data_IF_756766710506
#
_entry.id   IF_756766710506
#
_cell.length_a   1.000
_cell.length_b   1.000
_cell.length_c   1.000
_cell.angle_alpha   90.00
_cell.angle_beta   90.00
_cell.angle_gamma   90.00
#
_symmetry.space_group_name_H-M   'P 1'
#
loop_
_entity.id
_entity.type
_entity.pdbx_description
1 polymer ?
#
# COMPACT_ATOMS: atom_id res chain seq x y z
N UNK A 1 -4.48 74.28 -38.78
CA UNK A 1 -5.09 72.97 -39.28
C UNK A 1 -4.20 71.74 -38.12
N UNK A 2 -4.80 71.35 -36.64
CA UNK A 2 -5.68 69.99 -37.08
C UNK A 2 -5.00 68.90 -37.40
N UNK A 3 -4.70 68.38 -36.26
CA UNK A 3 -4.83 66.94 -36.60
C UNK A 3 -3.25 66.15 -36.00
N UNK A 4 -2.94 65.15 -35.10
CA UNK A 4 -2.06 64.40 -34.34
C UNK A 4 -1.62 65.31 -33.15
N UNK A 5 -2.45 65.08 -32.44
CA UNK A 5 -2.67 65.29 -30.66
C UNK A 5 -3.40 63.77 -30.25
N UNK A 6 -3.00 63.27 -29.55
CA UNK A 6 -3.32 61.82 -28.96
C UNK A 6 -2.54 60.74 -29.75
N UNK A 7 -2.39 59.60 -28.85
CA UNK A 7 -1.60 58.45 -28.93
C UNK A 7 0.17 58.42 -28.55
N UNK A 8 0.71 59.49 -27.42
CA UNK A 8 1.56 59.30 -26.62
C UNK A 8 1.79 59.14 -25.17
N UNK A 9 0.41 58.71 -24.75
CA UNK A 9 0.63 58.96 -23.05
C UNK A 9 -0.38 57.54 -22.74
N UNK A 10 -0.05 56.34 -23.16
CA UNK A 10 -0.53 55.15 -23.04
C UNK A 10 -0.03 53.98 -22.81
N UNK A 11 0.95 53.54 -22.66
CA UNK A 11 1.90 52.51 -22.69
C UNK A 11 3.00 52.32 -21.36
N UNK A 12 2.93 52.98 -20.16
CA UNK A 12 3.23 52.84 -18.93
C UNK A 12 2.27 52.16 -17.89
N UNK A 13 1.43 51.60 -18.04
CA UNK A 13 0.95 50.69 -16.93
C UNK A 13 0.37 49.44 -17.95
N UNK A 14 1.05 48.53 -16.88
CA UNK A 14 0.65 46.88 -17.93
C UNK A 14 2.11 46.26 -17.28
N UNK A 15 2.56 46.25 -16.41
CA UNK A 15 3.22 44.82 -16.23
C UNK A 15 3.24 44.86 -14.74
N UNK A 16 2.68 44.85 -13.81
CA UNK A 16 2.63 44.12 -12.50
C UNK A 16 1.46 43.02 -12.50
N UNK A 17 2.36 41.61 -11.74
CA UNK A 17 1.16 41.00 -12.15
C UNK A 17 0.98 39.64 -12.76
N UNK A 18 1.98 38.87 -12.95
CA UNK A 18 1.68 37.41 -12.64
C UNK A 18 2.90 36.69 -12.48
N UNK A 19 3.47 36.76 -11.34
CA UNK A 19 4.72 35.60 -11.36
C UNK A 19 3.58 34.80 -9.92
N UNK A 20 3.21 33.99 -10.49
CA UNK A 20 3.12 32.26 -9.56
C UNK A 20 3.87 31.81 -9.26
N UNK A 21 4.16 31.40 -8.10
CA UNK A 21 5.20 30.15 -7.74
C UNK A 21 4.72 29.13 -8.05
N UNK A 22 5.23 28.32 -9.05
CA UNK A 22 5.00 27.11 -9.15
C UNK A 22 5.76 26.25 -8.51
N UNK A 23 4.86 25.46 -7.97
CA UNK A 23 4.95 24.62 -6.91
C UNK A 23 5.74 23.48 -7.95
N UNK A 24 6.98 23.38 -8.23
CA UNK A 24 7.84 22.03 -8.36
C UNK A 24 8.04 20.94 -7.07
N UNK A 25 6.66 20.14 -7.96
CA UNK A 25 6.58 18.86 -7.44
C UNK A 25 7.60 18.42 -7.68
N UNK A 26 8.77 18.10 -7.26
CA UNK A 26 9.80 17.18 -6.58
C UNK A 26 9.68 15.76 -6.93
N UNK A 27 10.07 15.40 -8.36
CA UNK A 27 9.96 14.48 -8.98
C UNK A 27 11.43 13.48 -8.05
N UNK A 28 11.57 13.51 -6.72
CA UNK A 28 12.37 12.38 -6.40
C UNK A 28 11.75 10.90 -6.92
N UNK A 29 12.14 10.72 -7.79
CA UNK A 29 12.31 9.31 -8.14
C UNK A 29 13.96 8.88 -9.54
N UNK A 30 14.91 8.55 -8.71
CA UNK A 30 15.69 7.52 -9.96
C UNK A 30 15.26 7.23 -11.12
N UNK A 31 14.96 8.47 -11.91
CA UNK A 31 15.22 8.15 -13.68
C UNK A 31 15.96 7.37 -14.17
N UNK A 32 17.25 6.90 -13.27
CA UNK A 32 18.14 5.92 -14.23
C UNK A 32 17.81 4.97 -14.51
N UNK A 33 18.19 4.23 -12.40
CA UNK A 33 17.28 2.72 -12.27
C UNK A 33 16.19 2.80 -12.45
N UNK A 34 15.14 2.89 -12.83
CA UNK A 34 13.82 3.09 -13.70
C UNK A 34 13.68 2.76 -15.00
N UNK A 35 14.64 3.47 -15.89
CA UNK A 35 14.62 3.24 -16.84
C UNK A 35 14.79 1.84 -17.98
N UNK A 36 16.19 0.83 -16.83
CA UNK A 36 16.35 -0.43 -17.25
C UNK A 36 14.87 -1.49 -16.68
N UNK A 37 14.83 -1.28 -15.42
CA UNK A 37 13.73 -2.01 -14.97
C UNK A 37 12.42 -1.77 -15.57
N UNK A 38 12.41 -0.39 -16.21
CA UNK A 38 10.58 -0.40 -16.66
C UNK A 38 10.71 -1.23 -18.05
N UNK A 39 12.27 -1.27 -18.68
CA UNK A 39 11.96 -2.05 -19.73
C UNK A 39 11.85 -3.40 -19.56
N UNK A 40 12.98 -3.96 -18.57
CA UNK A 40 12.54 -5.13 -18.63
C UNK A 40 10.76 -5.72 -18.29
N UNK A 41 10.51 -4.70 -17.20
CA UNK A 41 8.76 -4.55 -16.62
C UNK A 41 7.61 -4.54 -17.94
N UNK A 42 8.19 -3.72 -18.76
CA UNK A 42 7.59 -3.97 -20.49
C UNK A 42 7.71 -4.94 -20.77
N UNK A 43 9.19 -5.33 -21.43
CA UNK A 43 9.41 -6.72 -22.20
C UNK A 43 8.42 -8.41 -21.39
N UNK A 44 8.26 -7.76 -20.15
CA UNK A 44 7.64 -9.11 -19.28
C UNK A 44 6.60 -9.02 -19.15
N UNK A 45 6.01 -7.94 -18.97
CA UNK A 45 4.62 -7.51 -18.52
C UNK A 45 3.44 -8.99 -18.54
N UNK A 46 3.93 -9.66 -19.67
CA UNK A 46 2.15 -10.81 -19.38
C UNK A 46 3.20 -11.54 -18.05
N UNK A 47 4.32 -11.95 -18.64
CA UNK A 47 5.09 -13.36 -17.45
C UNK A 47 4.71 -12.69 -15.86
N UNK A 48 4.97 -11.43 -15.99
CA UNK A 48 4.95 -10.74 -14.69
C UNK A 48 3.34 -10.86 -14.32
N UNK A 49 2.44 -10.41 -14.93
CA UNK A 49 1.15 -10.55 -14.46
C UNK A 49 0.69 -11.56 -13.72
N UNK A 50 1.16 -12.23 -14.64
CA UNK A 50 1.13 -13.95 -14.45
C UNK A 50 1.39 -14.26 -12.91
N UNK A 51 3.01 -14.16 -12.39
CA UNK A 51 3.23 -14.30 -11.74
C UNK A 51 2.54 -13.69 -10.05
N UNK A 52 2.44 -12.42 -10.41
CA UNK A 52 1.82 -11.70 -9.55
C UNK A 52 0.37 -12.53 -9.36
N UNK A 53 -0.55 -12.70 -10.29
CA UNK A 53 -1.43 -13.16 -9.98
C UNK A 53 -1.52 -14.83 -9.15
N UNK A 54 -0.85 -15.47 -9.81
CA UNK A 54 -0.10 -16.57 -8.80
C UNK A 54 0.37 -16.16 -7.38
N UNK A 55 1.06 -15.69 -6.79
CA UNK A 55 1.49 -14.78 -5.77
C UNK A 55 0.36 -14.77 -4.98
N UNK A 56 -0.33 -13.80 -5.45
CA UNK A 56 -2.15 -13.50 -4.90
C UNK A 56 -2.80 -14.53 -4.47
N UNK A 57 -2.81 -15.45 -5.41
CA UNK A 57 -4.12 -16.35 -4.99
C UNK A 57 -3.38 -17.44 -3.48
N UNK A 58 -2.21 -17.80 -3.89
CA UNK A 58 -1.52 -18.49 -3.28
C UNK A 58 -1.13 -18.33 -1.70
N UNK A 59 -1.22 -16.51 -1.81
CA UNK A 59 -0.87 -15.93 -0.21
C UNK A 59 -2.76 -16.20 0.82
N UNK A 60 -3.32 -15.57 -0.53
CA UNK A 60 -4.74 -16.23 -0.08
C UNK A 60 -5.37 -17.22 0.56
N UNK A 61 -4.72 -18.39 0.08
CA UNK A 61 -4.80 -19.72 0.37
C UNK A 61 -4.15 -19.70 1.90
N UNK A 62 -2.84 -19.78 1.78
CA UNK A 62 -2.26 -19.02 3.12
C UNK A 62 -2.83 -18.82 3.83
N UNK A 63 -3.63 -17.50 3.92
CA UNK A 63 -4.41 -16.91 4.47
C UNK A 63 -5.09 -17.14 5.39
N UNK A 64 -6.34 -17.82 4.94
CA UNK A 64 -7.15 -19.00 5.51
C UNK A 64 -6.70 -20.02 6.30
N UNK A 65 -6.03 -20.46 5.43
CA UNK A 65 -4.99 -21.52 6.51
C UNK A 65 -4.41 -21.39 7.66
N UNK A 66 -3.86 -19.99 7.69
CA UNK A 66 -3.19 -19.73 9.11
C UNK A 66 -4.78 -19.29 10.20
N UNK A 67 -5.32 -18.17 9.50
CA UNK A 67 -6.71 -17.65 10.03
C UNK A 67 -7.43 -18.91 10.82
N UNK A 68 -7.90 -20.42 10.22
CA UNK A 68 -8.41 -21.28 10.84
C UNK A 68 -7.55 -21.81 12.19
N UNK A 69 -6.35 -22.01 11.99
CA UNK A 69 -5.38 -22.57 13.15
C UNK A 69 -5.58 -21.45 13.82
N UNK A 70 -5.20 -20.23 14.12
CA UNK A 70 -5.44 -19.20 15.04
C UNK A 70 -7.03 -19.02 15.26
N UNK A 71 -7.83 -18.96 14.81
CA UNK A 71 -9.32 -19.20 15.02
C UNK A 71 -9.04 -20.61 15.89
N UNK A 72 -8.90 -21.77 15.93
CA UNK A 72 -8.60 -22.79 16.77
C UNK A 72 -8.43 -22.61 17.77
N UNK A 73 -7.16 -21.87 18.01
CA UNK A 73 -6.04 -21.72 18.82
C UNK A 73 -6.81 -20.93 20.16
N UNK A 74 -7.39 -19.71 19.37
CA UNK A 74 -8.12 -18.90 19.94
C UNK A 74 -9.59 -19.29 20.95
N UNK A 75 -10.52 -20.47 20.27
CA UNK A 75 -11.66 -20.35 20.78
C UNK A 75 -11.58 -21.73 21.14
N UNK A 76 -10.81 -22.70 20.56
CA UNK A 76 -10.73 -24.02 21.23
C UNK A 76 -10.15 -24.61 22.52
N UNK A 77 -8.95 -23.82 22.74
CA UNK A 77 -7.70 -23.75 23.58
C UNK A 77 -7.75 -22.71 24.15
N UNK A 78 -7.57 -21.55 24.23
CA UNK A 78 -7.72 -20.22 24.65
C UNK A 78 -8.51 -20.28 25.83
N UNK A 79 -9.85 -20.03 25.23
CA UNK A 79 -10.97 -19.73 25.65
C UNK A 79 -11.69 -20.71 26.66
N UNK A 80 -11.18 -21.86 26.69
CA UNK A 80 -11.92 -23.13 27.43
C UNK A 80 -10.63 -23.27 28.23
N UNK A 81 -9.54 -23.48 28.20
CA UNK A 81 -8.23 -23.41 29.38
C UNK A 81 -8.86 -21.87 29.88
N UNK A 82 -8.90 -21.30 29.57
CA UNK A 82 -9.08 -19.91 31.10
C UNK A 82 -10.48 -20.38 31.44
N UNK A 83 -11.41 -20.78 31.05
CA UNK A 83 -12.36 -21.20 31.40
C UNK A 83 -12.60 -22.26 32.65
N UNK A 84 -11.78 -23.01 32.04
CA UNK A 84 -11.63 -24.19 33.28
C UNK A 84 -10.52 -23.51 34.69
N UNK A 85 -9.59 -22.07 34.70
CA UNK A 85 -9.20 -22.19 35.15
C UNK A 85 -9.71 -20.68 36.62
N UNK A 86 -11.01 -20.29 35.84
CA UNK A 86 -11.71 -19.72 36.55
C UNK A 86 -12.65 -20.73 37.27
N UNK A 87 -12.99 -21.24 36.74
CA UNK A 87 -13.93 -22.33 37.63
C UNK A 87 -13.31 -22.88 38.74
N UNK A 88 -11.87 -23.18 38.61
CA UNK A 88 -11.04 -23.35 39.88
C UNK A 88 -10.44 -22.90 40.53
N UNK A 89 -10.67 -21.64 40.37
CA UNK A 89 -9.95 -20.86 41.42
C UNK A 89 -8.52 -20.71 41.15
N UNK A 90 -7.86 -21.32 40.01
CA UNK A 90 -6.66 -20.62 39.40
C UNK A 90 -6.19 -19.83 39.02
N UNK A 91 -5.05 -18.92 39.81
CA UNK A 91 -4.43 -17.48 39.22
C UNK A 91 -4.26 -18.18 37.57
N UNK A 92 -5.11 -17.08 36.62
CA UNK A 92 -4.66 -17.21 35.50
C UNK A 92 -4.49 -15.81 34.90
N UNK A 93 -3.73 -14.73 35.68
CA UNK A 93 -3.24 -13.75 35.11
C UNK A 93 -2.28 -13.89 33.91
N UNK A 94 -1.48 -14.52 34.26
CA UNK A 94 -0.16 -14.61 33.01
C UNK A 94 -0.67 -15.27 31.76
N UNK A 95 -1.52 -15.97 31.90
CA UNK A 95 -2.13 -16.79 30.69
C UNK A 95 -3.20 -15.81 29.91
N UNK A 96 -3.84 -14.73 30.69
CA UNK A 96 -4.53 -13.60 30.66
C UNK A 96 -4.08 -12.84 29.22
N UNK A 97 -2.30 -12.33 30.41
CA UNK A 97 -1.65 -11.82 29.35
C UNK A 97 -1.41 -12.35 27.99
N UNK A 98 -0.77 -13.74 27.90
CA UNK A 98 -0.54 -14.18 26.67
C UNK A 98 -1.39 -14.27 25.58
N UNK A 99 -2.67 -14.45 26.01
CA UNK A 99 -4.09 -14.52 25.24
C UNK A 99 -4.09 -13.61 24.71
N UNK A 100 -4.10 -12.02 25.39
CA UNK A 100 -3.98 -10.80 25.15
C UNK A 100 -2.95 -10.41 23.94
N UNK A 101 -1.58 -10.95 23.88
CA UNK A 101 -0.83 -10.56 23.28
C UNK A 101 -0.84 -11.53 21.96
N UNK A 102 -1.83 -12.28 22.01
CA UNK A 102 -1.56 -13.36 20.59
C UNK A 102 -3.05 -12.68 20.08
N UNK A 103 -3.95 -12.24 20.56
CA UNK A 103 -5.21 -12.01 19.85
C UNK A 103 -4.55 -10.62 19.54
N UNK A 104 -3.82 -9.38 19.72
CA UNK A 104 -3.52 -8.48 19.42
C UNK A 104 -2.57 -8.31 18.06
N UNK A 105 -1.43 -9.68 18.06
CA UNK A 105 -0.71 -10.17 16.94
C UNK A 105 -1.90 -10.51 16.01
N UNK A 106 -2.45 -11.11 16.21
CA UNK A 106 -3.95 -11.90 15.00
C UNK A 106 -4.43 -10.72 14.95
N UNK A 107 -4.85 -9.88 15.08
CA UNK A 107 -5.35 -9.03 14.94
C UNK A 107 -4.71 -7.68 13.89
N UNK A 108 -3.44 -7.50 14.34
CA UNK A 108 -2.35 -6.69 13.76
C UNK A 108 -1.80 -7.42 12.12
N UNK A 109 -1.97 -8.75 12.23
CA UNK A 109 -1.63 -9.56 10.84
C UNK A 109 -2.84 -9.03 10.03
N UNK A 110 -4.20 -9.39 10.74
CA UNK A 110 -5.19 -9.69 9.62
C UNK A 110 -5.44 -8.06 9.10
N UNK A 111 -5.12 -7.25 9.85
CA UNK A 111 -4.75 -5.66 9.27
C UNK A 111 -4.08 -5.66 8.47
N UNK A 112 -2.82 -5.73 8.20
CA UNK A 112 -1.72 -5.59 7.41
C UNK A 112 -2.08 -6.46 6.18
N UNK A 113 -2.83 -8.01 6.21
CA UNK A 113 -3.11 -9.01 5.38
C UNK A 113 -4.45 -7.77 4.48
N UNK A 114 -5.44 -7.24 5.05
CA UNK A 114 -6.31 -6.57 4.40
C UNK A 114 -5.69 -5.52 3.23
N UNK A 115 -4.42 -4.70 4.09
CA UNK A 115 -4.06 -3.62 2.89
C UNK A 115 -3.01 -4.30 2.10
N UNK A 116 -2.55 -5.55 1.96
CA UNK A 116 -1.68 -6.39 1.46
C UNK A 116 -2.74 -6.42 0.34
N UNK A 117 -3.89 -7.38 0.72
CA UNK A 117 -4.47 -7.72 -0.33
C UNK A 117 -5.14 -6.77 -1.11
N UNK A 118 -5.51 -5.36 -0.64
CA UNK A 118 -6.44 -4.28 -1.42
C UNK A 118 -4.70 -3.14 -2.21
N UNK A 119 -3.74 -3.31 -1.92
CA UNK A 119 -2.84 -3.12 -2.66
C UNK A 119 -2.42 -4.76 -4.26
N UNK A 120 -2.40 -5.34 -3.74
CA UNK A 120 -2.11 -6.74 -4.67
C UNK A 120 -3.72 -6.40 -5.97
N UNK A 121 -5.05 -6.09 -5.01
CA UNK A 121 -5.93 -6.22 -6.65
C UNK A 121 -5.82 -5.13 -6.81
N UNK A 122 -5.40 -3.82 -6.65
CA UNK A 122 -5.04 -2.77 -7.21
C UNK A 122 -3.53 -2.60 -8.37
N UNK A 123 -2.93 -3.72 -7.92
CA UNK A 123 -1.48 -3.79 -9.25
C UNK A 123 -2.27 -4.88 -10.09
N UNK A 124 -2.73 -6.01 -9.43
CA UNK A 124 -3.57 -6.87 -10.72
C UNK A 124 -4.42 -6.14 -11.82
N UNK A 125 -4.74 -5.54 -10.99
CA UNK A 125 -6.12 -4.60 -12.38
C UNK A 125 -5.60 -3.78 -13.32
N UNK A 126 -3.96 -3.14 -12.38
CA UNK A 126 -3.19 -2.58 -13.13
C UNK A 126 -2.86 -2.90 -14.98
N UNK A 127 -2.16 -2.00 -15.75
CA UNK A 127 -1.37 -2.13 -17.20
C UNK A 127 -0.30 -2.15 -17.42
N UNK A 128 0.88 -3.44 -16.86
CA UNK A 128 2.08 -2.58 -17.52
C UNK A 128 2.55 -2.60 -18.80
N UNK A 129 1.69 -2.89 -19.72
CA UNK A 129 1.66 -2.20 -21.01
C UNK A 129 1.36 -1.15 -21.19
N UNK A 130 0.59 -0.01 -20.37
CA UNK A 130 -0.36 1.15 -20.73
C UNK A 130 0.40 1.94 -20.12
N UNK A 131 0.72 1.46 -18.92
CA UNK A 131 1.72 2.62 -17.82
C UNK A 131 2.18 1.65 -16.46
N UNK A 132 3.79 1.78 -17.73
CA UNK A 132 4.93 0.97 -16.80
C UNK A 132 5.41 1.49 -15.14
N UNK A 133 5.43 3.18 -15.22
CA UNK A 133 5.82 3.71 -14.41
C UNK A 133 4.43 3.58 -13.38
N UNK A 134 3.71 3.48 -13.01
CA UNK A 134 2.38 3.85 -12.15
C UNK A 134 2.06 2.10 -12.03
N UNK A 135 2.37 1.38 -12.80
CA UNK A 135 2.37 -0.07 -12.42
C UNK A 135 3.68 -0.69 -11.40
N UNK A 136 4.83 -0.07 -11.55
CA UNK A 136 6.00 -0.43 -10.67
C UNK A 136 6.30 0.46 -9.22
N UNK A 137 5.28 1.52 -9.42
CA UNK A 137 4.66 1.95 -8.09
C UNK A 137 3.54 1.15 -7.29
N UNK A 138 2.67 0.38 -8.21
CA UNK A 138 1.71 -0.47 -7.64
C UNK A 138 2.15 -2.01 -6.85
N UNK A 139 3.36 -2.40 -7.73
CA UNK A 139 4.69 -3.26 -7.40
C UNK A 139 5.00 -3.11 -5.84
N UNK A 140 5.76 -2.26 -6.05
CA UNK A 140 6.93 -1.41 -4.77
C UNK A 140 5.57 -1.52 -3.47
N UNK A 141 4.78 -1.02 -3.75
CA UNK A 141 3.53 -0.58 -2.36
C UNK A 141 3.18 -2.39 -1.94
N UNK A 142 2.40 -3.65 -3.49
CA UNK A 142 2.53 -4.29 -2.32
C UNK A 142 3.36 -5.26 -2.15
N UNK A 143 4.25 -5.01 -2.87
CA UNK A 143 5.58 -5.98 -1.76
C UNK A 143 5.72 -4.92 -0.49
N UNK A 144 5.89 -3.75 -0.47
CA UNK A 144 5.99 -3.63 0.76
C UNK A 144 4.58 -3.48 2.05
N UNK A 145 3.50 -3.86 1.65
CA UNK A 145 2.90 -4.65 2.16
C UNK A 145 3.02 -5.65 2.24
N UNK A 146 3.14 -6.57 1.63
CA UNK A 146 3.73 -8.08 1.89
C UNK A 146 4.91 -8.22 2.72
N UNK A 147 5.73 -7.45 3.17
CA UNK A 147 6.99 -7.69 3.85
C UNK A 147 6.07 -7.36 5.27
N UNK A 148 5.04 -6.30 5.50
CA UNK A 148 4.98 -5.90 6.62
C UNK A 148 3.83 -7.35 7.49
N UNK A 149 3.76 -8.19 6.61
CA UNK A 149 3.54 -9.27 7.06
C UNK A 149 4.17 -10.37 8.20
N UNK A 150 5.52 -9.76 7.94
CA UNK A 150 6.79 -10.33 8.95
C UNK A 150 6.68 -9.95 10.02
N UNK A 151 5.82 -8.93 10.38
CA UNK A 151 6.50 -7.71 11.61
C UNK A 151 5.10 -8.03 12.49
#
# INVERSE_FOLDING_TARGET
>A
MKRFTFYLTSFLIGSSLLLMPQVALAQTADTAANSELAKILSRNCSSVRVAIKNIHTNDALTRVNVGQRYNSISTKLMARLNGRLAVNKLDSSKLVNIINDFESARLKFNSNYNDYDTTMTELDHANCSEDVAGYYQKLVAAREARNRLSE
#
